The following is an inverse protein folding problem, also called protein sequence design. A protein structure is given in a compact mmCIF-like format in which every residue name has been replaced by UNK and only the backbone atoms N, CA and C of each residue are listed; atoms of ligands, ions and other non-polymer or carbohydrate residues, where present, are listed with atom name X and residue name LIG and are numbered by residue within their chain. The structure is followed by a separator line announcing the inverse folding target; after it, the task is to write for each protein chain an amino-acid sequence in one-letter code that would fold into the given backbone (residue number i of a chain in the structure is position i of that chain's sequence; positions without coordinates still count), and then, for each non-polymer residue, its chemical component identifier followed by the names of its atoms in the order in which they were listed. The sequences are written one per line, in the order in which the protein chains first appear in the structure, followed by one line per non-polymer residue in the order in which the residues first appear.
data_IF_239337312200
#
_entry.id   IF_239337312200
#
_cell.length_a   1.000
_cell.length_b   1.000
_cell.length_c   1.000
_cell.angle_alpha   90.00
_cell.angle_beta   90.00
_cell.angle_gamma   90.00
#
_symmetry.space_group_name_H-M   'P 1'
#
loop_
_entity.id
_entity.type
_entity.pdbx_description
1 polymer ?
#
# COMPACT_ATOMS: atom_id res chain seq x y z
N UNK A 21 5.32 -16.79 17.08
CA UNK A 21 6.13 -17.20 15.88
C UNK A 21 6.65 -15.98 15.11
N UNK A 22 7.23 -15.03 15.85
CA UNK A 22 7.61 -13.72 15.28
C UNK A 22 8.78 -13.80 14.32
N UNK A 23 8.63 -13.10 13.20
CA UNK A 23 9.69 -12.88 12.24
C UNK A 23 10.38 -11.59 12.64
N UNK A 24 11.67 -11.67 12.97
CA UNK A 24 12.50 -10.49 13.13
C UNK A 24 13.05 -10.09 11.77
N UNK A 25 13.49 -8.85 11.66
CA UNK A 25 13.60 -8.19 10.37
C UNK A 25 14.69 -7.10 10.42
N UNK A 26 15.67 -7.20 9.51
CA UNK A 26 16.79 -6.25 9.48
C UNK A 26 16.33 -4.98 8.81
N UNK A 27 15.61 -4.17 9.57
CA UNK A 27 14.96 -2.99 9.04
C UNK A 27 15.97 -2.00 8.50
N UNK A 28 17.08 -1.82 9.21
CA UNK A 28 18.19 -0.98 8.76
C UNK A 28 18.62 -1.34 7.34
N UNK A 29 18.80 -2.62 7.10
CA UNK A 29 19.23 -3.12 5.80
C UNK A 29 18.17 -2.94 4.73
N UNK A 30 16.92 -3.23 5.10
CA UNK A 30 15.77 -3.09 4.19
C UNK A 30 15.51 -1.62 3.86
N UNK A 31 15.39 -0.82 4.91
CA UNK A 31 15.28 0.64 4.85
C UNK A 31 16.34 1.27 3.94
N UNK A 32 17.55 0.70 3.93
CA UNK A 32 18.64 1.17 3.10
C UNK A 32 18.57 0.78 1.64
N UNK A 33 18.07 -0.42 1.35
CA UNK A 33 18.07 -0.95 -0.03
C UNK A 33 17.23 -0.08 -0.97
N UNK A 34 17.91 0.65 -1.85
CA UNK A 34 17.25 1.53 -2.81
C UNK A 34 16.71 0.79 -4.04
N UNK A 35 17.03 -0.50 -4.18
CA UNK A 35 16.41 -1.35 -5.20
C UNK A 35 14.93 -1.56 -4.90
N UNK A 36 14.60 -1.51 -3.61
CA UNK A 36 13.22 -1.56 -3.13
C UNK A 36 12.58 -0.18 -3.24
N UNK A 37 13.14 0.78 -2.54
CA UNK A 37 12.63 2.14 -2.49
C UNK A 37 12.14 2.64 -3.85
N UNK A 38 13.02 2.64 -4.84
CA UNK A 38 12.65 3.00 -6.22
C UNK A 38 11.47 2.15 -6.70
N UNK A 39 11.61 0.83 -6.57
CA UNK A 39 10.58 -0.12 -6.97
C UNK A 39 9.16 0.18 -6.48
N UNK A 40 9.05 0.81 -5.31
CA UNK A 40 7.73 1.15 -4.74
C UNK A 40 7.26 2.55 -5.12
N UNK A 41 8.18 3.47 -5.39
CA UNK A 41 7.80 4.73 -6.05
C UNK A 41 7.18 4.35 -7.38
N UNK A 42 7.95 3.60 -8.16
CA UNK A 42 7.49 3.14 -9.47
C UNK A 42 6.14 2.46 -9.38
N UNK A 43 5.97 1.59 -8.40
CA UNK A 43 4.68 0.94 -8.22
C UNK A 43 3.64 1.99 -7.94
N UNK A 44 3.95 2.93 -7.07
CA UNK A 44 2.99 3.96 -6.72
C UNK A 44 2.62 4.78 -7.94
N UNK A 45 3.60 5.41 -8.58
CA UNK A 45 3.32 6.22 -9.77
C UNK A 45 2.57 5.45 -10.84
N UNK A 46 3.17 4.37 -11.31
CA UNK A 46 2.54 3.58 -12.36
C UNK A 46 1.02 3.46 -12.21
N UNK A 47 0.58 3.15 -10.99
CA UNK A 47 -0.83 2.84 -10.70
C UNK A 47 -1.63 4.10 -10.42
N UNK A 48 -0.92 5.14 -9.99
CA UNK A 48 -1.44 6.47 -9.61
C UNK A 48 -1.95 7.24 -10.80
N UNK A 49 -1.27 7.07 -11.92
CA UNK A 49 -1.64 7.73 -13.15
C UNK A 49 -2.50 6.86 -14.05
N UNK A 50 -3.20 5.88 -13.48
CA UNK A 50 -4.34 5.27 -14.13
C UNK A 50 -5.59 6.03 -13.70
N UNK A 51 -5.45 6.83 -12.66
CA UNK A 51 -6.57 7.55 -12.10
C UNK A 51 -6.91 8.80 -12.89
N UNK A 52 -8.05 9.40 -12.54
CA UNK A 52 -8.55 10.64 -13.12
C UNK A 52 -8.30 11.80 -12.17
N UNK A 53 -7.20 12.51 -12.40
CA UNK A 53 -6.91 13.69 -11.61
C UNK A 53 -7.91 14.78 -12.00
N UNK A 54 -8.58 15.38 -11.00
CA UNK A 54 -9.53 16.44 -11.31
C UNK A 54 -8.88 17.70 -11.93
N UNK A 55 -9.71 18.70 -12.20
CA UNK A 55 -9.30 19.90 -12.93
C UNK A 55 -8.34 20.82 -12.18
N UNK A 56 -8.30 20.68 -10.86
CA UNK A 56 -7.45 21.54 -10.05
C UNK A 56 -6.04 20.96 -9.80
N UNK A 57 -5.65 19.93 -10.54
CA UNK A 57 -4.35 19.24 -10.36
C UNK A 57 -3.73 18.70 -11.62
N UNK A 58 -2.43 18.95 -11.77
CA UNK A 58 -1.61 18.35 -12.83
C UNK A 58 -0.27 17.91 -12.25
N UNK A 59 0.53 17.22 -13.05
CA UNK A 59 1.90 16.84 -12.66
C UNK A 59 1.99 16.36 -11.21
N UNK A 60 1.19 15.32 -10.92
CA UNK A 60 1.15 14.65 -9.61
C UNK A 60 1.92 13.34 -9.61
N UNK A 61 3.16 13.40 -9.14
CA UNK A 61 4.00 12.21 -9.00
C UNK A 61 4.45 12.02 -7.54
N UNK A 62 5.07 10.87 -7.30
CA UNK A 62 5.69 10.59 -6.02
C UNK A 62 7.15 10.92 -6.21
N UNK A 63 7.62 11.82 -5.37
CA UNK A 63 8.98 12.31 -5.39
C UNK A 63 9.87 11.30 -4.69
N UNK A 64 9.45 10.93 -3.48
CA UNK A 64 10.28 10.19 -2.54
C UNK A 64 9.42 9.31 -1.64
N UNK A 65 9.73 8.02 -1.61
CA UNK A 65 9.14 7.12 -0.63
C UNK A 65 10.13 6.95 0.49
N UNK A 66 9.65 6.95 1.73
CA UNK A 66 10.50 6.64 2.87
C UNK A 66 9.82 5.71 3.87
N UNK A 67 10.51 4.62 4.15
CA UNK A 67 10.05 3.63 5.10
C UNK A 67 10.18 4.24 6.48
N UNK A 68 9.52 3.65 7.46
CA UNK A 68 9.73 4.08 8.85
C UNK A 68 11.17 3.87 9.27
N UNK A 69 11.57 4.46 10.38
CA UNK A 69 12.82 4.09 11.06
C UNK A 69 12.62 2.79 11.83
N UNK A 70 11.36 2.52 12.19
CA UNK A 70 10.94 1.34 12.93
C UNK A 70 10.12 0.38 12.05
N UNK A 71 10.32 -0.93 12.23
CA UNK A 71 9.65 -1.95 11.43
C UNK A 71 8.21 -2.29 11.87
N UNK A 72 7.52 -3.11 11.08
CA UNK A 72 6.22 -3.67 11.47
C UNK A 72 6.42 -4.93 12.28
N UNK A 73 5.42 -5.26 13.09
CA UNK A 73 5.45 -6.50 13.81
C UNK A 73 4.99 -7.62 12.88
N UNK A 74 5.98 -8.32 12.36
CA UNK A 74 5.74 -9.40 11.45
C UNK A 74 5.56 -10.68 12.27
N UNK A 75 4.53 -11.45 11.96
CA UNK A 75 4.32 -12.74 12.58
C UNK A 75 4.00 -13.73 11.48
N UNK A 76 4.78 -14.81 11.41
CA UNK A 76 4.50 -15.87 10.44
C UNK A 76 3.26 -16.63 10.89
N UNK A 77 2.37 -16.88 9.95
CA UNK A 77 1.21 -17.74 10.19
C UNK A 77 1.33 -19.06 9.43
N UNK A 78 1.83 -19.01 8.20
CA UNK A 78 1.93 -20.19 7.35
C UNK A 78 3.02 -20.13 6.29
N UNK A 79 3.46 -21.31 5.86
CA UNK A 79 4.31 -21.46 4.69
C UNK A 79 3.57 -22.28 3.66
N UNK A 80 3.67 -21.82 2.42
CA UNK A 80 3.13 -22.54 1.27
C UNK A 80 4.09 -22.27 0.12
N UNK A 81 3.76 -22.81 -1.04
CA UNK A 81 4.41 -22.42 -2.28
C UNK A 81 3.58 -21.30 -2.92
N UNK A 82 4.25 -20.35 -3.58
CA UNK A 82 3.57 -19.26 -4.29
C UNK A 82 2.43 -19.75 -5.18
N UNK A 83 1.25 -19.13 -5.04
CA UNK A 83 0.11 -19.44 -5.90
C UNK A 83 0.42 -19.53 -7.40
N UNK A 84 -0.31 -20.38 -8.10
CA UNK A 84 -0.13 -20.55 -9.55
C UNK A 84 -0.23 -19.20 -10.23
N UNK A 85 -1.12 -18.36 -9.72
CA UNK A 85 -1.33 -17.04 -10.32
C UNK A 85 -0.21 -16.05 -10.10
N UNK A 86 0.73 -16.36 -9.21
CA UNK A 86 1.99 -15.62 -9.18
C UNK A 86 2.89 -16.06 -10.33
N UNK A 87 2.31 -16.57 -11.42
CA UNK A 87 3.08 -17.02 -12.57
C UNK A 87 2.52 -16.44 -13.87
N UNK A 88 3.43 -15.86 -14.63
CA UNK A 88 3.21 -14.65 -15.43
C UNK A 88 3.60 -14.74 -16.95
N UNK A 89 2.73 -14.17 -17.78
CA UNK A 89 2.90 -14.08 -19.24
C UNK A 89 3.35 -12.68 -19.67
N UNK A 105 13.58 -24.66 -3.60
CA UNK A 105 12.75 -24.62 -4.79
C UNK A 105 13.22 -23.59 -5.85
N UNK A 106 13.76 -22.44 -5.48
CA UNK A 106 13.98 -22.02 -4.08
C UNK A 106 12.89 -21.06 -3.57
N UNK A 107 11.74 -21.09 -4.24
CA UNK A 107 10.63 -20.18 -3.93
C UNK A 107 9.86 -20.60 -2.68
N UNK A 108 9.07 -19.66 -2.17
CA UNK A 108 8.47 -19.75 -0.85
C UNK A 108 7.37 -18.68 -0.77
N UNK A 109 6.42 -18.82 0.16
CA UNK A 109 5.31 -17.86 0.27
C UNK A 109 4.72 -17.76 1.69
N UNK A 110 5.11 -16.72 2.41
CA UNK A 110 4.76 -16.56 3.83
C UNK A 110 3.44 -15.79 4.05
N UNK A 111 2.45 -16.44 4.65
CA UNK A 111 1.28 -15.73 5.16
C UNK A 111 1.65 -15.10 6.49
N UNK A 112 1.23 -13.86 6.69
CA UNK A 112 1.85 -13.01 7.70
C UNK A 112 0.84 -12.05 8.32
N UNK A 113 1.00 -11.79 9.62
CA UNK A 113 0.33 -10.69 10.29
C UNK A 113 1.24 -9.46 10.38
N UNK A 114 0.79 -8.37 9.79
CA UNK A 114 1.49 -7.10 9.82
C UNK A 114 0.77 -6.16 10.74
N UNK A 115 1.36 -5.92 11.90
CA UNK A 115 0.93 -4.81 12.73
C UNK A 115 1.94 -3.71 12.47
N UNK A 116 1.52 -2.70 11.71
CA UNK A 116 2.35 -1.56 11.39
C UNK A 116 1.77 -0.28 11.94
N UNK A 117 2.28 0.14 13.09
CA UNK A 117 1.99 1.45 13.66
C UNK A 117 3.23 2.34 13.53
N UNK A 118 3.97 2.16 12.45
CA UNK A 118 5.27 2.80 12.29
C UNK A 118 5.19 4.23 11.79
N UNK A 119 6.35 4.74 11.36
CA UNK A 119 6.50 6.14 10.95
C UNK A 119 6.83 6.23 9.47
N UNK A 120 5.91 5.74 8.64
CA UNK A 120 6.10 5.72 7.20
C UNK A 120 5.75 7.05 6.60
N UNK A 121 6.39 7.39 5.48
CA UNK A 121 6.16 8.66 4.82
C UNK A 121 6.35 8.62 3.31
N UNK A 122 5.32 9.03 2.58
CA UNK A 122 5.41 9.14 1.12
C UNK A 122 5.31 10.61 0.74
N UNK A 123 6.26 11.04 -0.09
CA UNK A 123 6.43 12.44 -0.44
C UNK A 123 5.97 12.67 -1.87
N UNK A 124 5.24 13.76 -2.12
CA UNK A 124 4.58 13.99 -3.40
C UNK A 124 4.95 15.33 -4.07
N UNK A 125 4.62 15.44 -5.35
CA UNK A 125 4.81 16.65 -6.15
C UNK A 125 3.51 16.97 -6.85
N UNK A 126 3.04 18.21 -6.75
CA UNK A 126 1.76 18.57 -7.35
C UNK A 126 1.69 20.01 -7.85
N UNK A 127 0.81 20.24 -8.82
CA UNK A 127 0.52 21.56 -9.39
C UNK A 127 -0.97 21.90 -9.19
N UNK A 128 -1.23 23.13 -8.73
CA UNK A 128 -2.60 23.63 -8.56
C UNK A 128 -3.04 24.51 -9.75
N UNK A 129 -4.36 24.67 -9.91
CA UNK A 129 -4.95 25.38 -11.05
C UNK A 129 -6.16 26.20 -10.58
N UNK A 136 -8.67 29.85 -12.98
CA UNK A 136 -7.49 29.17 -13.53
C UNK A 136 -6.44 30.16 -14.13
N UNK A 137 -6.48 31.41 -13.66
CA UNK A 137 -5.57 32.46 -14.14
C UNK A 137 -4.12 32.27 -13.66
N UNK A 138 -3.81 31.16 -12.99
CA UNK A 138 -2.49 30.95 -12.37
C UNK A 138 -2.29 29.52 -11.82
N UNK A 139 -1.00 29.12 -11.73
CA UNK A 139 -0.58 27.80 -11.25
C UNK A 139 0.39 27.91 -10.07
N UNK A 140 0.14 27.11 -9.04
CA UNK A 140 1.06 27.01 -7.91
C UNK A 140 1.56 25.58 -7.74
N UNK A 141 2.89 25.38 -7.67
CA UNK A 141 3.44 24.10 -7.25
C UNK A 141 3.31 23.87 -5.75
N UNK A 142 3.00 22.63 -5.34
CA UNK A 142 2.86 22.28 -3.92
C UNK A 142 3.59 21.00 -3.58
N UNK A 143 3.74 20.76 -2.28
CA UNK A 143 4.46 19.60 -1.78
C UNK A 143 3.76 18.98 -0.58
N UNK A 144 3.65 17.65 -0.61
CA UNK A 144 2.87 16.92 0.39
C UNK A 144 3.62 15.72 0.97
N UNK A 145 3.36 15.44 2.24
CA UNK A 145 3.76 14.18 2.85
C UNK A 145 2.50 13.42 3.27
N UNK A 146 2.63 12.09 3.29
CA UNK A 146 1.66 11.21 3.92
C UNK A 146 2.39 10.52 5.06
N UNK A 147 1.68 10.35 6.17
CA UNK A 147 2.27 9.81 7.40
C UNK A 147 1.22 9.05 8.19
N UNK A 148 1.64 8.42 9.29
CA UNK A 148 0.71 7.72 10.17
C UNK A 148 -0.02 6.64 9.43
N UNK A 149 0.69 5.89 8.60
CA UNK A 149 0.10 4.76 7.92
C UNK A 149 -0.06 3.63 8.93
N UNK A 150 -1.30 3.29 9.22
CA UNK A 150 -1.60 2.30 10.23
C UNK A 150 -2.35 1.15 9.60
N UNK A 151 -1.73 -0.02 9.61
CA UNK A 151 -2.38 -1.24 9.15
C UNK A 151 -2.18 -2.30 10.19
N UNK A 152 -3.24 -2.99 10.57
CA UNK A 152 -3.06 -4.24 11.26
C UNK A 152 -3.78 -5.25 10.41
N UNK A 153 -3.01 -6.12 9.79
CA UNK A 153 -3.40 -6.69 8.52
C UNK A 153 -2.70 -8.00 8.23
N UNK A 154 -3.42 -8.85 7.51
CA UNK A 154 -2.93 -10.16 7.09
C UNK A 154 -2.45 -10.08 5.63
N UNK A 155 -1.35 -10.75 5.30
CA UNK A 155 -0.69 -10.42 4.04
C UNK A 155 0.27 -11.49 3.54
N UNK A 156 0.15 -11.84 2.26
CA UNK A 156 1.06 -12.78 1.58
C UNK A 156 2.35 -12.11 1.15
N UNK A 157 3.47 -12.82 1.27
CA UNK A 157 4.77 -12.31 0.85
C UNK A 157 5.54 -13.38 0.06
N UNK A 158 5.65 -13.18 -1.26
CA UNK A 158 6.03 -14.26 -2.17
C UNK A 158 7.37 -14.02 -2.89
N UNK A 159 8.43 -14.59 -2.33
CA UNK A 159 9.75 -14.53 -2.94
C UNK A 159 9.83 -15.63 -3.98
N UNK A 160 9.81 -15.27 -5.26
CA UNK A 160 10.05 -16.25 -6.34
C UNK A 160 10.82 -15.59 -7.50
N UNK A 161 11.72 -16.36 -8.12
CA UNK A 161 12.53 -15.89 -9.26
C UNK A 161 13.24 -14.56 -8.96
N UNK A 162 13.86 -14.47 -7.78
CA UNK A 162 14.61 -13.27 -7.37
C UNK A 162 13.72 -12.01 -7.41
N UNK A 163 12.52 -12.12 -6.85
CA UNK A 163 11.46 -11.14 -7.08
C UNK A 163 10.31 -11.25 -6.08
N UNK A 164 10.11 -10.21 -5.27
CA UNK A 164 9.09 -10.26 -4.20
C UNK A 164 7.72 -9.70 -4.62
N UNK A 165 6.66 -10.32 -4.11
CA UNK A 165 5.31 -9.81 -4.26
C UNK A 165 4.69 -9.65 -2.90
N UNK A 166 4.06 -8.49 -2.67
CA UNK A 166 3.27 -8.26 -1.48
C UNK A 166 1.84 -8.09 -1.91
N UNK A 167 1.00 -9.02 -1.49
CA UNK A 167 -0.44 -8.89 -1.64
C UNK A 167 -1.04 -8.82 -0.24
N UNK A 168 -1.69 -7.71 0.10
CA UNK A 168 -2.38 -7.59 1.39
C UNK A 168 -3.69 -8.32 1.29
N UNK A 169 -4.03 -9.10 2.31
CA UNK A 169 -5.25 -9.90 2.27
C UNK A 169 -6.37 -9.12 2.88
N UNK A 170 -6.21 -8.76 4.14
CA UNK A 170 -7.22 -7.96 4.84
C UNK A 170 -6.72 -7.44 6.18
N UNK A 171 -7.58 -6.59 6.77
CA UNK A 171 -7.41 -6.10 8.12
C UNK A 171 -7.74 -7.27 9.04
N UNK A 172 -6.89 -7.49 10.05
CA UNK A 172 -7.03 -8.64 10.94
C UNK A 172 -8.36 -8.64 11.70
N UNK A 173 -8.83 -7.43 12.01
CA UNK A 173 -10.10 -7.21 12.72
C UNK A 173 -11.31 -7.20 11.80
N UNK A 174 -11.07 -7.50 10.52
CA UNK A 174 -12.15 -7.64 9.55
C UNK A 174 -13.16 -8.58 10.19
N UNK A 175 -14.42 -8.14 10.29
CA UNK A 175 -15.54 -8.99 10.67
C UNK A 175 -15.62 -10.28 9.88
N UNK A 176 -15.17 -10.24 8.63
CA UNK A 176 -15.37 -11.34 7.68
C UNK A 176 -14.48 -12.55 7.97
N UNK A 177 -13.52 -12.41 8.88
CA UNK A 177 -12.81 -13.57 9.45
C UNK A 177 -13.55 -14.05 10.70
N UNK A 178 -13.73 -13.13 11.67
CA UNK A 178 -14.38 -13.43 12.95
C UNK A 178 -15.68 -14.24 12.80
N UNK A 179 -16.28 -14.23 11.61
CA UNK A 179 -17.41 -15.09 11.29
C UNK A 179 -17.08 -16.19 10.28
N UNK A 180 -15.80 -16.49 10.06
CA UNK A 180 -15.40 -17.29 8.89
C UNK A 180 -16.05 -16.58 7.68
N UNK A 181 -16.39 -17.31 6.62
CA UNK A 181 -17.09 -16.72 5.46
C UNK A 181 -16.16 -16.00 4.47
N UNK A 182 -14.85 -16.05 4.70
CA UNK A 182 -13.84 -15.65 3.70
C UNK A 182 -12.61 -16.55 3.85
N UNK A 183 -12.37 -17.46 2.90
CA UNK A 183 -11.28 -18.43 3.05
C UNK A 183 -9.94 -17.77 2.73
N UNK A 184 -9.15 -17.50 3.77
CA UNK A 184 -7.84 -16.83 3.61
C UNK A 184 -6.65 -17.80 3.70
N UNK A 185 -6.89 -19.07 3.40
CA UNK A 185 -5.82 -20.05 3.30
C UNK A 185 -5.70 -20.41 1.83
N UNK A 186 -4.53 -20.13 1.24
CA UNK A 186 -4.29 -20.51 -0.16
C UNK A 186 -3.98 -22.00 -0.36
N UNK A 187 -4.33 -22.85 0.59
CA UNK A 187 -4.03 -24.28 0.49
C UNK A 187 -4.85 -25.06 -0.56
N UNK A 188 -6.18 -25.10 -0.50
CA UNK A 188 -7.04 -24.22 0.27
C UNK A 188 -8.05 -23.69 -0.75
N UNK A 189 -9.18 -24.41 -0.93
CA UNK A 189 -10.09 -24.18 -2.06
C UNK A 189 -10.90 -22.89 -1.91
N UNK A 190 -11.55 -22.46 -2.98
CA UNK A 190 -12.32 -21.22 -2.94
C UNK A 190 -11.60 -20.16 -2.08
N UNK A 191 -10.29 -20.05 -2.27
CA UNK A 191 -9.47 -19.07 -1.57
C UNK A 191 -9.87 -17.71 -2.07
N UNK A 192 -10.18 -16.79 -1.16
CA UNK A 192 -10.57 -15.43 -1.52
C UNK A 192 -11.83 -15.38 -2.37
N UNK A 193 -12.74 -16.32 -2.16
CA UNK A 193 -13.96 -16.41 -2.96
C UNK A 193 -14.81 -15.17 -2.85
N UNK A 194 -15.91 -15.14 -3.60
CA UNK A 194 -16.92 -14.06 -3.52
C UNK A 194 -17.12 -13.63 -2.06
N UNK A 195 -17.44 -12.34 -1.88
CA UNK A 195 -17.44 -11.69 -0.57
C UNK A 195 -16.06 -11.09 -0.25
N UNK A 196 -15.10 -11.22 -1.17
CA UNK A 196 -13.83 -10.51 -1.06
C UNK A 196 -14.07 -9.01 -1.12
N UNK A 197 -14.98 -8.60 -2.00
CA UNK A 197 -15.29 -7.17 -2.20
C UNK A 197 -15.83 -6.48 -0.98
N UNK A 198 -16.40 -7.24 -0.04
CA UNK A 198 -16.94 -6.67 1.20
C UNK A 198 -15.86 -6.16 2.18
N UNK A 199 -14.62 -6.61 2.02
CA UNK A 199 -13.54 -6.31 2.98
C UNK A 199 -13.49 -4.87 3.49
N UNK A 200 -13.06 -4.72 4.74
CA UNK A 200 -12.86 -3.42 5.34
C UNK A 200 -11.50 -2.89 4.92
N UNK A 201 -11.28 -1.59 5.11
CA UNK A 201 -10.03 -0.94 4.70
C UNK A 201 -8.84 -1.46 5.45
N UNK A 202 -7.74 -1.60 4.73
CA UNK A 202 -6.51 -2.08 5.30
C UNK A 202 -5.76 -0.91 5.93
N UNK A 203 -6.06 0.28 5.43
CA UNK A 203 -5.58 1.53 6.03
C UNK A 203 -6.47 1.87 7.21
N UNK A 204 -5.92 1.75 8.41
CA UNK A 204 -6.65 2.08 9.62
C UNK A 204 -6.56 3.57 9.90
N UNK A 205 -5.41 4.19 9.65
CA UNK A 205 -5.35 5.64 9.68
C UNK A 205 -4.24 6.18 8.78
N UNK A 206 -4.22 7.50 8.63
CA UNK A 206 -3.35 8.17 7.66
C UNK A 206 -3.37 9.70 7.79
N UNK A 207 -2.18 10.31 7.94
CA UNK A 207 -2.06 11.78 8.05
C UNK A 207 -1.42 12.33 6.78
N UNK A 208 -1.84 13.54 6.41
CA UNK A 208 -1.40 14.20 5.18
C UNK A 208 -1.41 15.73 5.30
N UNK A 209 -0.21 16.33 5.42
CA UNK A 209 -0.06 17.79 5.47
C UNK A 209 0.61 18.26 4.18
N UNK A 210 0.65 19.58 3.98
CA UNK A 210 1.08 20.19 2.73
C UNK A 210 2.13 21.29 3.00
N UNK A 211 2.75 21.83 1.95
CA UNK A 211 3.70 22.93 2.07
C UNK A 211 3.33 24.10 1.14
N UNK A 218 0.69 34.28 1.81
CA UNK A 218 -0.72 34.66 1.65
C UNK A 218 -1.68 33.48 1.80
N UNK A 219 -2.85 33.73 2.36
CA UNK A 219 -3.88 32.70 2.55
C UNK A 219 -4.75 32.52 1.28
N UNK A 220 -5.87 33.24 1.20
CA UNK A 220 -6.76 33.16 0.04
C UNK A 220 -7.70 31.97 0.08
N UNK A 221 -8.62 31.90 -0.89
CA UNK A 221 -9.54 30.76 -1.06
C UNK A 221 -8.94 29.64 -1.91
N UNK A 222 -7.62 29.70 -2.12
CA UNK A 222 -6.84 28.56 -2.60
C UNK A 222 -6.75 27.47 -1.52
N UNK A 223 -6.88 27.88 -0.25
CA UNK A 223 -6.98 26.93 0.86
C UNK A 223 -8.27 26.13 0.84
N UNK A 224 -9.28 26.63 0.11
CA UNK A 224 -10.47 25.84 -0.23
C UNK A 224 -10.08 24.64 -1.10
N UNK A 225 -9.00 24.79 -1.86
CA UNK A 225 -8.54 23.76 -2.80
C UNK A 225 -7.52 22.76 -2.21
N UNK A 226 -6.54 23.25 -1.45
CA UNK A 226 -5.61 22.33 -0.77
C UNK A 226 -6.34 21.37 0.18
N UNK A 227 -7.60 21.69 0.52
CA UNK A 227 -8.46 20.84 1.33
C UNK A 227 -9.32 19.86 0.56
N UNK A 228 -9.62 20.15 -0.72
CA UNK A 228 -10.27 19.17 -1.60
C UNK A 228 -9.25 18.13 -2.01
N UNK A 229 -8.01 18.59 -2.13
CA UNK A 229 -6.88 17.79 -2.56
C UNK A 229 -6.46 16.79 -1.50
N UNK A 230 -6.09 17.29 -0.32
CA UNK A 230 -5.76 16.43 0.81
C UNK A 230 -6.89 15.43 1.07
N UNK A 231 -8.13 15.87 0.87
CA UNK A 231 -9.30 14.99 0.88
C UNK A 231 -9.25 13.97 -0.24
N UNK A 232 -8.89 14.44 -1.42
CA UNK A 232 -8.85 13.61 -2.61
C UNK A 232 -7.73 12.59 -2.57
N UNK A 233 -6.51 13.04 -2.30
CA UNK A 233 -5.36 12.14 -2.32
C UNK A 233 -5.52 11.01 -1.34
N UNK A 234 -6.08 11.32 -0.18
CA UNK A 234 -6.48 10.30 0.77
C UNK A 234 -7.45 9.36 0.05
N UNK A 235 -8.65 9.84 -0.21
CA UNK A 235 -9.67 8.96 -0.74
C UNK A 235 -9.20 8.23 -2.01
N UNK A 236 -8.26 8.81 -2.74
CA UNK A 236 -7.62 8.12 -3.86
C UNK A 236 -6.70 7.03 -3.36
N UNK A 237 -5.80 7.43 -2.47
CA UNK A 237 -4.70 6.56 -2.06
C UNK A 237 -5.17 5.30 -1.34
N UNK A 238 -6.33 5.39 -0.68
CA UNK A 238 -6.97 4.22 -0.10
C UNK A 238 -7.33 3.24 -1.22
N UNK A 239 -7.99 3.78 -2.25
CA UNK A 239 -8.38 2.99 -3.42
C UNK A 239 -7.23 2.34 -4.11
N UNK A 240 -6.11 3.04 -4.16
CA UNK A 240 -4.91 2.51 -4.77
C UNK A 240 -4.41 1.27 -4.02
N UNK A 241 -4.57 1.26 -2.70
CA UNK A 241 -4.17 0.12 -1.89
C UNK A 241 -5.18 -1.00 -2.04
N UNK A 242 -6.45 -0.66 -1.86
CA UNK A 242 -7.55 -1.61 -2.00
C UNK A 242 -7.50 -2.32 -3.35
N UNK A 243 -7.22 -1.57 -4.40
CA UNK A 243 -7.26 -2.09 -5.76
C UNK A 243 -5.94 -2.60 -6.31
N UNK A 244 -4.82 -2.05 -5.87
CA UNK A 244 -3.54 -2.37 -6.53
C UNK A 244 -2.49 -3.11 -5.71
N UNK A 245 -2.68 -3.16 -4.39
CA UNK A 245 -1.78 -3.91 -3.52
C UNK A 245 -2.50 -5.02 -2.75
N UNK A 246 -3.79 -4.88 -2.54
CA UNK A 246 -4.57 -5.96 -1.94
C UNK A 246 -4.85 -7.00 -2.99
N UNK A 247 -4.60 -8.27 -2.63
CA UNK A 247 -5.09 -9.39 -3.42
C UNK A 247 -6.52 -9.08 -3.87
N UNK A 248 -6.89 -9.34 -5.13
CA UNK A 248 -6.12 -10.10 -6.11
C UNK A 248 -4.91 -9.42 -6.75
N UNK A 249 -4.65 -8.17 -6.39
CA UNK A 249 -3.56 -7.42 -6.96
C UNK A 249 -2.33 -7.61 -6.12
N UNK A 250 -1.28 -6.87 -6.42
CA UNK A 250 -0.13 -6.83 -5.54
C UNK A 250 0.92 -5.82 -5.99
N UNK A 251 1.80 -5.52 -5.05
CA UNK A 251 3.01 -4.80 -5.32
C UNK A 251 3.97 -5.84 -5.82
N UNK A 252 4.77 -5.49 -6.81
CA UNK A 252 5.65 -6.47 -7.45
C UNK A 252 7.05 -5.91 -7.65
N UNK A 253 7.87 -6.07 -6.59
CA UNK A 253 9.25 -5.57 -6.55
C UNK A 253 10.24 -6.63 -7.02
N UNK A 254 11.52 -6.27 -7.01
CA UNK A 254 12.61 -7.25 -7.09
C UNK A 254 13.56 -7.12 -5.86
#
# INVERSE_FOLDING_TARGET
MGSSHHHHHHSSGLVPRGSHMSVEIDWDNIRGDLSVNQGVKDFLNSRLQEFELPSYVNNLKVTNFDLGTMPPNVILKQMDDPLDEFYSYLLQEGDISKEAAKDKNTDVQLLVELDYKGDMSIELSADLVLNYPSPQFMILPVKLRISDIGMHCLCLLAYLKKQLFISFLCDVSDPLLENDKLQVDPSGPNFMGKRALERISLIRNIKIHTELGQLDQGEGSVLRSVGKLEEFLVDLFRNLIRKEAAWPSWIDLDFTPEDPEDPEEEGRENDLVADSSNDGKDIEMKSGTEETLGAGIQESVQHVSPAVTSIDQESRVNSNTSLEE
#
